data_IF_837094963718
#
_entry.id   IF_837094963718
#
_cell.length_a   1.000
_cell.length_b   1.000
_cell.length_c   1.000
_cell.angle_alpha   90.00
_cell.angle_beta   90.00
_cell.angle_gamma   90.00
#
_symmetry.space_group_name_H-M   'P 1'
#
loop_
_entity.id
_entity.type
_entity.pdbx_description
1 polymer ?
#
# COMPACT_ATOMS: atom_id res chain seq x y z
N UNK A 1 -26.04 -30.12 30.50
CA UNK A 1 -26.14 -28.64 30.38
C UNK A 1 -25.06 -27.83 30.75
N UNK A 2 -24.51 -27.49 30.16
CA UNK A 2 -22.83 -26.24 30.32
C UNK A 2 -22.90 -25.17 29.23
N UNK A 3 -24.06 -24.64 29.27
CA UNK A 3 -23.27 -23.21 28.21
C UNK A 3 -22.66 -22.00 28.37
N UNK A 4 -21.69 -21.80 28.00
CA UNK A 4 -20.16 -20.96 28.44
C UNK A 4 -20.47 -20.12 27.61
N UNK A 5 -20.20 -20.31 25.76
CA UNK A 5 -19.80 -19.52 24.89
C UNK A 5 -20.44 -18.86 24.12
N UNK A 6 -21.20 -17.78 24.40
CA UNK A 6 -22.09 -16.82 24.18
C UNK A 6 -21.50 -15.30 24.48
N UNK A 7 -20.02 -15.69 25.25
CA UNK A 7 -19.79 -13.64 25.82
C UNK A 7 -18.70 -13.00 24.74
N UNK A 8 -18.06 -13.77 23.91
CA UNK A 8 -16.77 -13.23 23.22
C UNK A 8 -17.57 -12.86 21.69
N UNK A 9 -18.10 -13.38 21.49
CA UNK A 9 -18.97 -13.55 20.16
C UNK A 9 -19.91 -12.24 20.69
N UNK A 10 -20.25 -11.84 21.44
CA UNK A 10 -21.04 -10.46 21.24
C UNK A 10 -19.91 -9.78 21.42
N UNK A 11 -18.83 -9.50 22.40
CA UNK A 11 -17.51 -7.94 22.30
C UNK A 11 -17.36 -8.43 21.07
N UNK A 12 -17.13 -9.26 20.34
CA UNK A 12 -16.59 -9.28 19.02
C UNK A 12 -17.75 -8.32 17.72
N UNK A 13 -18.80 -8.77 18.03
CA UNK A 13 -19.79 -7.94 17.02
C UNK A 13 -20.00 -6.97 17.43
N UNK A 14 -20.40 -6.65 18.55
CA UNK A 14 -20.28 -5.07 19.13
C UNK A 14 -18.88 -4.21 18.99
N UNK A 15 -17.79 -4.99 18.76
CA UNK A 15 -16.25 -4.02 18.29
C UNK A 15 -16.30 -3.72 16.57
N UNK A 16 -16.98 -4.39 15.97
CA UNK A 16 -17.51 -4.47 14.60
C UNK A 16 -18.69 -3.40 14.39
N UNK A 17 -19.82 -3.31 14.85
CA UNK A 17 -20.73 -2.89 14.59
C UNK A 17 -19.96 -1.03 14.87
N UNK A 18 -19.43 -0.95 15.99
CA UNK A 18 -18.47 0.34 16.49
C UNK A 18 -17.74 0.63 15.70
N UNK A 19 -17.12 -0.01 14.39
CA UNK A 19 -16.35 -0.08 13.82
C UNK A 19 -16.38 0.79 11.93
N UNK A 20 -18.17 0.31 12.40
CA UNK A 20 -19.20 0.12 10.78
C UNK A 20 -19.20 -0.63 10.09
N UNK A 21 -18.27 -1.88 10.34
CA UNK A 21 -18.06 -2.71 9.43
C UNK A 21 -19.41 -3.76 9.68
N UNK A 22 -20.13 -3.56 10.45
CA UNK A 22 -21.58 -4.79 10.21
C UNK A 22 -23.08 -4.07 10.82
N UNK A 23 -23.63 -3.91 9.72
CA UNK A 23 -25.07 -3.88 9.46
C UNK A 23 -25.83 -5.09 10.04
N UNK A 24 -26.34 -4.88 11.21
CA UNK A 24 -27.41 -6.07 11.88
C UNK A 24 -28.76 -5.88 11.18
N UNK A 25 -29.09 -6.44 9.43
CA UNK A 25 -30.72 -6.09 9.80
C UNK A 25 -31.04 -6.73 10.85
N UNK A 26 -32.16 -6.12 11.25
CA UNK A 26 -33.43 -6.57 12.47
C UNK A 26 -34.63 -6.93 11.37
N UNK A 27 -34.97 -8.20 11.52
CA UNK A 27 -36.33 -8.01 10.72
C UNK A 27 -37.63 -7.87 11.37
N UNK A 28 -38.70 -6.94 10.66
CA UNK A 28 -39.73 -6.73 10.89
C UNK A 28 -40.56 -5.33 10.18
N UNK A 29 -41.39 -5.94 9.38
CA UNK A 29 -42.39 -5.69 9.23
C UNK A 29 -43.09 -4.77 7.95
N UNK A 30 -42.98 -5.47 6.21
CA UNK A 30 -43.68 -4.78 5.58
C UNK A 30 -44.05 -3.41 4.47
N UNK A 31 -43.45 -3.15 4.03
CA UNK A 31 -44.64 -2.51 2.53
C UNK A 31 -43.47 -2.60 1.31
N UNK A 32 -44.15 -3.47 -0.05
CA UNK A 32 -44.98 -3.26 -0.61
C UNK A 32 -44.43 -2.49 -2.17
N UNK A 33 -44.38 -3.22 -3.12
CA UNK A 33 -44.64 -2.91 -4.66
C UNK A 33 -43.83 -2.24 -5.14
N UNK A 34 -43.15 -1.98 -6.30
CA UNK A 34 -42.68 -2.90 -7.48
C UNK A 34 -42.05 -3.02 -8.19
N UNK A 35 -41.18 -4.78 -8.92
CA UNK A 35 -40.03 -4.35 -10.15
C UNK A 35 -40.34 -3.15 -11.28
N UNK A 36 -39.33 -2.74 -11.98
CA UNK A 36 -39.33 -3.31 -13.35
C UNK A 36 -37.89 -4.60 -14.17
N UNK A 37 -38.67 -4.73 -14.87
CA UNK A 37 -37.55 -5.82 -15.47
C UNK A 37 -36.52 -5.21 -16.78
N UNK A 38 -35.53 -5.49 -16.66
CA UNK A 38 -34.34 -5.13 -18.01
C UNK A 38 -33.37 -6.52 -18.17
N UNK A 39 -33.66 -7.20 -18.85
CA UNK A 39 -32.89 -8.10 -19.83
C UNK A 39 -31.24 -8.39 -20.00
N UNK A 40 -31.18 -9.81 -19.92
CA UNK A 40 -30.12 -9.90 -19.98
C UNK A 40 -29.34 -9.68 -21.55
N UNK A 41 -28.37 -9.75 -22.47
CA UNK A 41 -27.72 -11.44 -22.80
C UNK A 41 -26.29 -11.40 -22.45
N UNK A 42 -26.06 -12.95 -22.12
CA UNK A 42 -25.06 -13.37 -22.71
C UNK A 42 -24.98 -14.28 -24.00
N UNK A 43 -23.96 -14.57 -24.38
CA UNK A 43 -21.45 -14.51 -24.50
C UNK A 43 -21.31 -14.75 -25.96
N UNK A 44 -19.93 -14.57 -26.24
CA UNK A 44 -19.32 -14.96 -26.86
C UNK A 44 -17.83 -14.26 -26.88
N UNK A 45 -17.09 -15.38 -26.65
CA UNK A 45 -16.26 -16.51 -27.12
C UNK A 45 -15.03 -16.02 -27.98
N UNK A 46 -13.97 -16.08 -27.92
CA UNK A 46 -12.81 -17.39 -27.88
C UNK A 46 -11.24 -17.02 -27.76
N UNK A 47 -10.64 -17.69 -27.34
CA UNK A 47 -9.13 -17.12 -26.82
C UNK A 47 -8.23 -17.93 -27.83
N UNK A 48 -7.24 -16.80 -28.01
CA UNK A 48 -5.67 -17.35 -28.63
C UNK A 48 -4.54 -16.01 -28.72
N UNK A 49 -3.07 -16.31 -28.33
CA UNK A 49 -2.88 -16.90 -28.89
C UNK A 49 -0.86 -17.32 -27.67
N UNK A 50 0.01 -17.84 -28.44
CA UNK A 50 0.78 -18.18 -27.22
C UNK A 50 2.09 -17.72 -28.12
N UNK A 51 3.23 -17.21 -27.41
CA UNK A 51 4.73 -17.79 -27.69
C UNK A 51 5.48 -17.26 -29.04
N UNK A 52 6.97 -16.86 -28.91
CA UNK A 52 7.52 -17.89 -28.27
C UNK A 52 9.11 -16.98 -28.31
N UNK A 53 9.95 -17.61 -27.38
CA UNK A 53 11.25 -16.84 -26.53
C UNK A 53 12.60 -16.76 -27.75
N UNK A 54 13.56 -17.01 -27.20
CA UNK A 54 14.98 -16.68 -27.06
C UNK A 54 15.84 -15.66 -26.65
N UNK A 55 17.36 -15.96 -26.78
CA UNK A 55 17.42 -16.60 -25.27
C UNK A 55 19.46 -15.63 -24.88
N UNK A 56 19.71 -16.19 -23.72
CA UNK A 56 20.95 -16.62 -22.95
C UNK A 56 22.03 -15.43 -22.95
N UNK A 57 21.89 -15.35 -21.36
CA UNK A 57 24.18 -15.84 -21.59
C UNK A 57 24.01 -16.14 -19.94
N UNK A 58 24.88 -17.15 -20.07
CA UNK A 58 25.35 -17.92 -18.54
C UNK A 58 26.79 -17.03 -17.48
N UNK A 59 26.73 -17.08 -16.77
CA UNK A 59 27.85 -17.28 -15.95
C UNK A 59 27.88 -17.42 -14.42
N UNK A 60 28.73 -18.38 -14.03
CA UNK A 60 28.61 -19.11 -12.49
C UNK A 60 29.65 -18.73 -11.89
N UNK A 61 30.09 -19.20 -10.54
CA UNK A 61 30.78 -19.30 -9.52
C UNK A 61 30.23 -19.39 -8.21
N UNK A 62 30.30 -20.76 -7.87
CA UNK A 62 30.49 -20.81 -6.00
C UNK A 62 31.93 -20.04 -5.66
N UNK A 63 31.38 -19.96 -4.23
CA UNK A 63 32.48 -20.95 -3.56
C UNK A 63 31.79 -19.98 -1.98
N UNK A 64 31.40 -21.37 -1.04
CA UNK A 64 31.10 -21.01 0.31
C UNK A 64 31.86 -20.28 1.54
N UNK A 65 31.70 -19.93 2.37
CA UNK A 65 32.21 -20.12 3.81
C UNK A 65 31.39 -19.50 4.93
N UNK A 66 30.86 -20.31 5.55
CA UNK A 66 30.07 -20.47 7.13
C UNK A 66 31.74 -21.26 7.96
N UNK A 67 31.75 -21.00 9.54
CA UNK A 67 30.36 -20.76 10.46
C UNK A 67 31.01 -20.34 11.63
N UNK A 68 30.02 -19.26 12.39
CA UNK A 68 30.30 -19.01 13.56
C UNK A 68 29.21 -19.13 14.55
N UNK A 69 28.68 -19.74 15.45
CA UNK A 69 27.97 -19.43 16.39
C UNK A 69 27.63 -18.69 17.57
N UNK A 70 26.89 -18.40 18.44
CA UNK A 70 26.28 -18.19 19.47
C UNK A 70 25.09 -16.72 20.01
N UNK A 71 23.79 -17.71 20.26
CA UNK A 71 23.47 -17.05 21.62
C UNK A 71 23.25 -15.66 22.24
N UNK A 72 21.81 -15.17 21.92
CA UNK A 72 20.85 -15.45 22.74
C UNK A 72 19.92 -13.89 23.06
N UNK A 73 19.11 -14.46 23.86
CA UNK A 73 18.10 -13.90 24.58
C UNK A 73 18.09 -12.31 24.06
N UNK A 74 17.10 -11.48 24.05
CA UNK A 74 16.10 -10.95 25.30
C UNK A 74 15.22 -9.92 24.56
N UNK A 75 13.75 -10.16 24.89
CA UNK A 75 12.68 -9.58 24.10
C UNK A 75 12.50 -8.48 25.27
N UNK A 76 12.48 -7.26 24.80
CA UNK A 76 12.30 -6.20 25.69
C UNK A 76 12.90 -4.78 25.06
N UNK A 77 11.92 -4.00 25.29
CA UNK A 77 11.76 -2.36 25.13
C UNK A 77 12.39 -1.58 24.37
N UNK A 78 11.80 -0.67 23.45
CA UNK A 78 11.56 0.58 23.65
C UNK A 78 11.03 1.59 21.97
N UNK A 79 9.73 1.86 21.68
CA UNK A 79 9.06 2.76 22.19
C UNK A 79 10.36 3.62 21.37
N UNK A 80 9.59 4.03 19.84
CA UNK A 80 9.99 5.06 19.19
C UNK A 80 8.82 5.06 18.40
N UNK A 81 7.81 6.12 19.24
CA UNK A 81 6.38 6.36 18.62
C UNK A 81 6.50 7.54 18.08
N UNK A 82 6.60 6.92 16.25
CA UNK A 82 6.49 7.97 15.39
C UNK A 82 4.46 8.27 15.58
N UNK A 83 4.52 9.44 16.18
CA UNK A 83 3.53 10.25 16.08
C UNK A 83 3.74 10.50 14.70
N UNK A 84 2.45 10.10 13.73
CA UNK A 84 1.83 10.50 12.54
C UNK A 84 1.37 11.97 13.23
N UNK A 85 1.78 13.01 13.14
CA UNK A 85 1.29 14.10 13.18
C UNK A 85 0.50 14.06 11.72
N UNK A 86 -0.78 13.52 12.08
CA UNK A 86 -2.48 14.26 11.58
C UNK A 86 -1.82 15.00 9.48
N UNK A 87 -2.15 14.53 9.03
CA UNK A 87 -2.10 14.84 7.34
C UNK A 87 -2.72 15.72 7.51
N UNK A 88 -3.60 16.20 8.11
CA UNK A 88 -4.00 17.54 7.70
C UNK A 88 -2.86 18.42 7.92
N UNK A 89 -2.39 19.07 6.58
CA UNK A 89 -1.95 20.05 6.42
C UNK A 89 -3.01 20.88 6.18
N UNK A 90 -3.73 21.56 7.85
CA UNK A 90 -3.99 22.63 7.89
C UNK A 90 -2.95 23.63 6.92
N UNK A 91 -3.50 24.18 5.84
CA UNK A 91 -3.12 25.24 5.01
C UNK A 91 -3.37 26.26 5.94
N UNK A 92 -2.53 26.63 6.84
CA UNK A 92 -3.22 27.63 8.18
C UNK A 92 -3.19 28.48 7.51
N UNK A 93 -4.49 29.18 8.05
CA UNK A 93 -5.42 30.37 7.27
C UNK A 93 -4.37 31.30 7.08
N UNK A 94 -3.60 31.27 5.81
CA UNK A 94 -3.45 32.68 5.29
C UNK A 94 -4.09 33.72 4.82
N UNK A 95 -4.40 34.57 5.76
CA UNK A 95 -4.48 35.96 5.38
C UNK A 95 -4.68 35.96 3.96
N UNK A 96 -5.98 35.96 3.11
CA UNK A 96 -5.98 36.23 1.64
C UNK A 96 -5.35 37.11 1.39
N UNK A 97 -3.98 37.20 0.77
CA UNK A 97 -3.83 38.32 0.15
C UNK A 97 -4.85 38.88 -0.79
N UNK A 98 -5.24 37.88 -1.55
CA UNK A 98 -6.33 38.86 -2.17
C UNK A 98 -7.47 39.58 -1.93
N UNK A 99 -7.63 40.59 -2.34
CA UNK A 99 -8.80 41.14 -2.12
C UNK A 99 -8.51 42.23 -0.62
N UNK A 100 -7.67 42.49 -0.22
CA UNK A 100 -7.00 43.52 0.51
C UNK A 100 -7.46 45.20 0.31
N UNK A 101 -8.09 46.08 0.78
CA UNK A 101 -8.79 46.85 0.28
C UNK A 101 -7.44 47.89 0.22
N UNK A 102 -7.58 48.90 -0.64
CA UNK A 102 -6.66 49.65 -0.85
C UNK A 102 -5.99 50.66 0.04
N UNK A 103 -7.29 51.38 1.05
CA UNK A 103 -7.36 52.13 2.52
C UNK A 103 -6.65 51.12 3.43
N UNK A 104 -6.40 49.60 3.23
CA UNK A 104 -5.79 49.02 4.78
C UNK A 104 -4.13 49.03 4.34
N UNK A 105 -4.15 48.89 2.93
CA UNK A 105 -2.41 48.95 2.63
C UNK A 105 -1.82 50.90 2.74
N UNK A 106 -2.98 51.76 2.47
CA UNK A 106 -2.26 52.41 2.74
C UNK A 106 -2.08 53.15 4.31
N UNK A 107 -3.17 52.52 5.09
CA UNK A 107 -3.06 52.65 6.67
C UNK A 107 -1.74 52.36 7.44
N UNK A 108 -1.77 50.89 6.82
CA UNK A 108 -0.66 49.79 7.07
C UNK A 108 0.96 50.41 7.01
N UNK A 109 1.41 51.50 5.87
CA UNK A 109 2.04 51.72 5.39
C UNK A 109 2.16 53.80 5.84
N UNK A 110 1.35 54.04 6.94
CA UNK A 110 1.13 55.27 7.77
C UNK A 110 1.00 56.87 6.79
N UNK A 111 0.24 56.32 5.55
CA UNK A 111 0.36 57.29 4.58
C UNK A 111 -0.20 58.48 5.19
N UNK A 112 0.33 59.68 5.43
CA UNK A 112 -0.40 61.51 5.37
C UNK A 112 -1.42 61.63 5.00
N UNK A 113 -2.64 61.96 5.48
CA UNK A 113 -3.76 62.40 4.49
C UNK A 113 -3.26 63.78 3.61
N UNK A 114 -3.74 63.80 2.52
CA UNK A 114 -3.44 64.64 1.53
C UNK A 114 -4.88 65.63 1.74
N UNK A 115 -4.40 67.10 1.79
CA UNK A 115 -5.78 68.06 1.50
C UNK A 115 -6.90 67.75 -0.31
N UNK A 116 -6.22 67.38 -0.99
CA UNK A 116 -6.53 66.69 -2.30
C UNK A 116 -6.44 65.67 -2.76
N UNK A 117 -7.15 64.41 -2.18
CA UNK A 117 -6.59 62.85 -2.50
C UNK A 117 -6.49 63.03 -4.38
N UNK A 118 -5.56 62.13 -4.56
CA UNK A 118 -5.61 61.32 -5.97
C UNK A 118 -6.77 60.81 -6.75
N UNK A 119 -8.03 60.19 -5.90
CA UNK A 119 -8.91 59.87 -6.16
C UNK A 119 -9.83 60.72 -6.76
N UNK A 120 -9.79 62.54 -6.24
CA UNK A 120 -10.29 63.26 -6.62
C UNK A 120 -10.47 63.84 -7.93
N UNK A 121 -8.84 64.19 -8.15
CA UNK A 121 -8.32 64.50 -9.52
C UNK A 121 -8.84 63.77 -10.24
N UNK A 122 -8.69 62.06 -10.35
CA UNK A 122 -9.00 60.89 -10.99
C UNK A 122 -10.29 61.13 -11.55
N UNK A 123 -11.30 61.41 -10.65
CA UNK A 123 -12.83 61.54 -11.11
C UNK A 123 -13.35 62.60 -11.94
N UNK A 124 -12.12 63.55 -11.57
CA UNK A 124 -12.22 65.54 -12.57
C UNK A 124 -11.67 64.76 -14.11
N UNK A 125 -11.04 64.02 -13.87
CA UNK A 125 -10.34 63.61 -15.17
C UNK A 125 -11.33 62.90 -15.77
N UNK A 126 -11.65 61.72 -15.16
CA UNK A 126 -12.99 60.91 -15.61
C UNK A 126 -14.18 61.65 -16.10
N UNK A 127 -14.89 62.59 -15.58
CA UNK A 127 -15.66 63.23 -16.23
C UNK A 127 -15.36 64.52 -17.58
N UNK A 128 -14.18 64.68 -17.30
CA UNK A 128 -13.36 65.37 -18.64
C UNK A 128 -13.25 64.11 -19.69
N UNK A 129 -13.71 63.12 -19.32
CA UNK A 129 -13.10 62.03 -20.41
C UNK A 129 -13.54 61.96 -21.59
N UNK A 130 -14.29 62.97 -22.11
CA UNK A 130 -15.01 63.49 -23.50
C UNK A 130 -13.98 64.29 -24.12
N UNK A 131 -13.49 64.99 -23.21
CA UNK A 131 -12.07 66.11 -24.11
C UNK A 131 -11.00 65.74 -24.41
N UNK A 132 -10.33 66.11 -26.02
CA UNK A 132 -9.22 65.72 -26.01
C UNK A 132 -7.88 65.41 -24.91
N UNK A 133 -6.95 64.67 -24.89
CA UNK A 133 -5.81 64.80 -23.09
C UNK A 133 -5.29 66.54 -23.44
N UNK A 134 -4.86 67.21 -24.31
CA UNK A 134 -4.19 68.56 -24.37
C UNK A 134 -5.75 69.49 -23.89
N UNK A 135 -7.01 69.45 -24.18
CA UNK A 135 -8.01 70.28 -23.44
C UNK A 135 -8.35 69.52 -22.10
N UNK A 136 -7.99 68.67 -21.83
CA UNK A 136 -8.37 68.00 -20.67
C UNK A 136 -7.42 68.48 -19.58
N UNK A 137 -6.10 68.51 -19.53
CA UNK A 137 -5.17 69.21 -18.90
C UNK A 137 -5.32 70.65 -18.92
N UNK A 138 -5.43 71.50 -19.71
CA UNK A 138 -5.85 72.73 -19.65
C UNK A 138 -7.04 73.31 -19.03
N UNK A 139 -8.10 72.18 -18.85
CA UNK A 139 -9.25 72.77 -18.48
C UNK A 139 -9.13 72.30 -16.51
N UNK A 140 -8.19 71.17 -16.30
CA UNK A 140 -8.16 71.43 -15.19
C UNK A 140 -7.01 72.38 -14.26
N UNK A 141 -6.11 72.56 -15.19
CA UNK A 141 -5.14 73.98 -14.81
C UNK A 141 -6.23 75.22 -15.39
N UNK A 142 -6.66 74.89 -15.65
CA UNK A 142 -7.48 76.40 -15.75
C UNK A 142 -8.62 76.23 -14.18
N UNK A 143 -8.74 75.33 -13.80
CA UNK A 143 -9.75 74.86 -12.39
C UNK A 143 -8.40 74.98 -11.30
N UNK A 144 -7.41 74.44 -11.11
CA UNK A 144 -6.71 74.90 -10.63
C UNK A 144 -6.19 76.60 -10.26
N UNK A 145 -6.30 77.09 -11.23
CA UNK A 145 -5.86 78.85 -10.87
C UNK A 145 -7.24 79.42 -10.39
N UNK A 146 -8.32 78.84 -10.77
CA UNK A 146 -9.59 79.39 -10.40
C UNK A 146 -10.05 79.38 -8.81
N UNK A 147 -9.47 78.18 -8.33
CA UNK A 147 -10.12 78.16 -6.81
C UNK A 147 -8.90 77.63 -6.31
N UNK A 148 -8.64 78.63 -5.47
CA UNK A 148 -7.44 78.19 -3.70
C UNK A 148 -7.61 77.61 -2.96
N UNK A 149 -8.85 76.65 -3.06
CA UNK A 149 -9.34 75.20 -2.35
C UNK A 149 -8.64 74.70 -2.56
N UNK A 150 -8.20 73.86 -3.97
CA UNK A 150 -7.26 73.02 -4.25
C UNK A 150 -6.04 72.78 -4.89
N UNK A 151 -4.61 72.23 -4.93
CA UNK A 151 -3.76 72.41 -5.99
C UNK A 151 -3.69 70.53 -6.26
N UNK A 152 -3.39 71.04 -7.82
CA UNK A 152 -3.14 69.53 -8.71
C UNK A 152 -2.06 69.35 -7.96
N UNK A 153 -1.27 70.01 -7.45
CA UNK A 153 0.44 69.46 -6.74
C UNK A 153 -0.14 68.68 -5.53
N UNK A 154 -0.91 68.62 -4.54
CA UNK A 154 -1.05 67.92 -3.48
C UNK A 154 -2.05 66.62 -4.01
N UNK A 155 -2.72 66.18 -5.41
CA UNK A 155 -2.66 64.85 -5.45
C UNK A 155 -1.97 64.29 -6.54
N UNK A 156 -0.27 65.08 -7.10
CA UNK A 156 0.44 64.70 -7.87
C UNK A 156 1.05 63.55 -6.41
N UNK A 157 1.32 64.92 -5.53
CA UNK A 157 2.02 63.91 -4.83
C UNK A 157 1.67 62.51 -3.47
N UNK A 158 0.05 62.86 -3.21
CA UNK A 158 -0.63 61.47 -3.00
C UNK A 158 -0.38 60.60 -3.73
N UNK A 159 -0.70 61.07 -4.84
CA UNK A 159 -0.53 59.76 -6.27
C UNK A 159 1.09 59.13 -6.04
N UNK A 160 1.73 60.21 -6.08
CA UNK A 160 3.54 58.88 -6.32
C UNK A 160 3.60 59.06 -4.55
N UNK A 161 3.31 59.00 -3.39
CA UNK A 161 2.94 57.99 -2.17
C UNK A 161 2.06 56.81 -2.57
N UNK A 162 1.25 56.92 -2.95
CA UNK A 162 0.11 55.57 -3.09
C UNK A 162 0.91 54.69 -4.28
N UNK A 163 1.13 55.05 -5.04
CA UNK A 163 1.89 54.48 -5.93
C UNK A 163 3.54 53.77 -5.54
N UNK A 164 3.77 54.51 -4.79
CA UNK A 164 5.41 53.69 -3.99
C UNK A 164 4.67 53.17 -2.89
N UNK A 165 3.99 53.13 -1.76
CA UNK A 165 3.09 52.30 -1.20
C UNK A 165 2.33 51.12 -1.81
N UNK A 166 2.07 50.73 -2.97
CA UNK A 166 1.24 49.76 -3.31
C UNK A 166 2.58 48.82 -4.57
N UNK A 167 3.54 49.80 -5.12
CA UNK A 167 4.98 49.12 -5.25
C UNK A 167 5.32 48.14 -4.47
N UNK A 168 5.50 48.83 -3.22
CA UNK A 168 6.15 48.01 -2.12
C UNK A 168 5.18 47.28 -1.58
N UNK A 169 4.37 47.09 -1.26
CA UNK A 169 3.55 45.87 -0.67
C UNK A 169 3.30 44.99 -2.15
N UNK A 170 3.29 45.22 -3.42
CA UNK A 170 3.41 43.80 -4.25
C UNK A 170 4.54 43.11 -4.11
N UNK A 171 5.94 44.01 -4.14
CA UNK A 171 7.24 43.43 -3.96
C UNK A 171 7.09 42.38 -2.99
N UNK A 172 6.44 42.53 -2.15
CA UNK A 172 6.56 41.93 -0.59
C UNK A 172 5.86 40.35 -0.77
N UNK A 173 4.76 41.02 -1.47
CA UNK A 173 3.39 40.04 -2.36
C UNK A 173 4.12 38.98 -2.94
N UNK A 174 4.85 39.34 -3.60
CA UNK A 174 5.51 38.44 -4.53
C UNK A 174 7.59 37.69 -4.15
N UNK A 175 7.70 38.29 -3.23
CA UNK A 175 8.47 37.75 -2.44
C UNK A 175 8.16 36.55 -1.16
N UNK A 176 7.48 36.80 -0.98
CA UNK A 176 6.17 35.87 -0.26
C UNK A 176 5.79 34.52 -0.58
N UNK A 177 5.15 35.20 -2.09
CA UNK A 177 5.37 33.90 -3.06
C UNK A 177 5.87 32.96 -3.49
N UNK A 178 7.26 33.75 -3.78
CA UNK A 178 8.46 32.71 -4.25
C UNK A 178 9.27 31.93 -3.12
N UNK A 179 8.68 32.71 -1.62
CA UNK A 179 9.49 31.85 -0.45
C UNK A 179 8.48 30.50 -0.62
N UNK A 180 7.17 30.85 -0.37
CA UNK A 180 6.26 29.53 -0.32
C UNK A 180 6.58 28.56 -1.20
N UNK A 181 6.93 29.17 -2.46
CA UNK A 181 6.62 28.19 -3.64
C UNK A 181 8.30 26.69 -3.57
N UNK A 182 9.73 27.98 -3.20
CA UNK A 182 10.88 27.31 -2.58
C UNK A 182 10.55 26.65 -1.34
N UNK A 183 9.58 26.83 -0.30
CA UNK A 183 9.15 25.45 0.91
C UNK A 183 8.46 24.17 0.27
N UNK A 184 7.48 24.80 -0.75
CA UNK A 184 6.64 23.92 -0.99
C UNK A 184 7.41 22.84 -1.87
N UNK A 185 8.40 23.14 -2.77
CA UNK A 185 9.01 22.30 -3.39
C UNK A 185 10.04 21.51 -2.59
N UNK A 186 10.57 22.39 -1.32
CA UNK A 186 11.49 21.45 -0.71
C UNK A 186 10.79 20.44 0.06
N UNK A 187 9.51 20.53 0.33
CA UNK A 187 8.21 19.68 0.96
C UNK A 187 8.28 18.74 0.11
N UNK A 188 8.20 18.88 -1.28
CA UNK A 188 7.79 17.92 -2.49
C UNK A 188 9.09 17.07 -2.19
N UNK A 189 10.03 17.69 -2.60
CA UNK A 189 11.46 16.65 -2.66
C UNK A 189 11.48 15.74 -1.39
N UNK A 190 11.28 16.23 -0.48
CA UNK A 190 11.49 15.62 0.69
C UNK A 190 11.02 14.59 1.21
N UNK A 191 9.41 14.61 0.91
CA UNK A 191 8.61 13.64 0.63
C UNK A 191 8.95 12.16 -0.66
N UNK A 192 9.08 13.20 -1.47
CA UNK A 192 10.01 11.84 -2.37
C UNK A 192 11.21 11.04 -2.16
N UNK A 193 11.59 11.65 -1.50
CA UNK A 193 12.74 11.39 -0.83
C UNK A 193 12.91 10.56 -0.09
N UNK A 194 11.86 10.83 0.98
CA UNK A 194 11.72 9.84 2.21
C UNK A 194 10.69 8.02 1.30
N UNK A 195 9.48 8.54 0.37
CA UNK A 195 9.14 7.29 -0.41
C UNK A 195 10.43 6.51 -1.42
N UNK A 196 11.39 7.34 -1.98
CA UNK A 196 12.41 6.13 -2.26
C UNK A 196 13.19 5.51 -1.51
N UNK A 197 13.42 5.91 -0.13
CA UNK A 197 13.90 5.53 0.80
C UNK A 197 13.03 4.18 1.82
N UNK A 198 11.83 4.20 1.59
CA UNK A 198 10.98 3.71 2.35
C UNK A 198 10.80 2.47 0.74
N UNK A 199 10.94 2.63 -0.54
CA UNK A 199 10.40 1.59 -1.59
C UNK A 199 11.58 0.98 -1.51
N UNK A 200 13.11 1.26 -1.09
CA UNK A 200 14.02 0.52 -1.33
C UNK A 200 14.06 -0.30 -0.48
N UNK A 201 13.71 0.33 1.31
CA UNK A 201 13.82 -0.56 2.35
C UNK A 201 12.86 -2.06 2.44
N UNK A 202 11.82 -1.56 1.61
CA UNK A 202 10.62 -2.96 1.30
C UNK A 202 11.51 -3.55 -0.02
N UNK A 203 11.74 -3.26 -0.77
CA UNK A 203 12.61 -4.55 -1.80
C UNK A 203 13.49 -5.09 -1.08
N UNK A 204 14.37 -4.22 -0.03
CA UNK A 204 15.35 -5.24 0.73
C UNK A 204 14.54 -6.21 1.26
N UNK A 205 13.61 -5.96 2.09
CA UNK A 205 13.15 -6.79 2.98
C UNK A 205 12.31 -8.23 2.31
N UNK A 206 11.65 -7.82 1.33
CA UNK A 206 11.31 -8.52 -0.31
C UNK A 206 12.10 -9.89 -0.43
N UNK A 207 13.70 -8.92 -0.30
CA UNK A 207 14.88 -10.13 -0.94
C UNK A 207 15.42 -10.74 0.03
N UNK A 208 15.33 -10.01 1.33
CA UNK A 208 15.98 -11.29 2.34
C UNK A 208 14.86 -12.20 2.55
N UNK A 209 13.26 -12.54 2.41
CA UNK A 209 12.49 -12.73 2.65
C UNK A 209 12.41 -14.02 1.84
N UNK A 210 12.20 -13.91 0.68
CA UNK A 210 12.90 -14.53 -0.95
C UNK A 210 13.81 -15.44 -0.52
N UNK A 211 15.24 -14.99 0.15
CA UNK A 211 16.21 -15.86 0.02
C UNK A 211 15.86 -16.66 1.58
N UNK A 212 14.98 -16.15 2.44
CA UNK A 212 15.00 -17.18 3.53
C UNK A 212 13.96 -18.53 3.06
N UNK A 213 12.84 -17.85 1.94
CA UNK A 213 12.14 -18.68 1.70
C UNK A 213 12.94 -19.97 0.84
N UNK A 214 13.77 -19.78 -0.32
CA UNK A 214 14.80 -20.04 -0.99
C UNK A 214 15.44 -21.19 -0.60
N UNK A 215 16.19 -21.05 0.83
CA UNK A 215 17.02 -22.23 1.79
C UNK A 215 15.94 -22.93 2.57
N UNK A 216 14.88 -22.40 3.00
CA UNK A 216 13.77 -23.67 3.60
C UNK A 216 13.32 -24.65 2.62
N UNK A 217 12.88 -24.14 1.28
CA UNK A 217 12.78 -25.14 0.54
C UNK A 217 13.97 -25.84 -0.09
N UNK A 218 15.16 -25.75 -0.08
CA UNK A 218 15.98 -26.56 -0.52
C UNK A 218 16.76 -27.82 0.41
N UNK A 219 16.58 -27.34 1.61
CA UNK A 219 16.60 -27.63 3.32
C UNK A 219 15.03 -28.94 3.02
N UNK A 220 14.16 -28.62 3.06
CA UNK A 220 13.06 -29.46 2.74
C UNK A 220 13.24 -30.36 1.75
N UNK A 221 13.44 -29.92 0.18
CA UNK A 221 14.22 -30.86 -0.45
C UNK A 221 15.17 -31.76 -0.25
N UNK A 222 16.21 -31.76 0.53
CA UNK A 222 17.59 -32.34 0.75
C UNK A 222 16.70 -33.15 1.78
N UNK A 223 16.05 -32.74 3.02
CA UNK A 223 15.78 -33.47 3.95
C UNK A 223 14.44 -34.87 3.57
N UNK A 224 13.80 -34.48 2.72
CA UNK A 224 13.05 -35.41 1.85
C UNK A 224 13.82 -36.78 1.20
N UNK A 225 14.96 -36.07 0.43
CA UNK A 225 15.84 -36.62 -0.56
C UNK A 225 16.32 -37.95 0.58
N UNK A 226 16.61 -37.38 1.56
CA UNK A 226 17.36 -38.13 2.67
C UNK A 226 16.68 -39.24 3.63
N UNK A 227 15.30 -38.97 3.51
CA UNK A 227 14.20 -39.73 3.90
C UNK A 227 13.65 -40.49 3.47
N UNK A 228 13.50 -40.66 2.38
CA UNK A 228 13.52 -41.35 1.16
C UNK A 228 14.33 -42.26 0.78
N UNK A 229 15.77 -41.80 0.68
CA UNK A 229 17.02 -42.49 -0.09
C UNK A 229 16.83 -43.28 1.39
N UNK A 230 16.45 -43.47 2.74
CA UNK A 230 16.55 -44.06 3.91
C UNK A 230 16.32 -45.30 3.87
N UNK A 231 14.78 -44.79 3.38
CA UNK A 231 13.29 -45.94 3.42
C UNK A 231 14.06 -46.70 2.73
N UNK A 232 14.22 -46.41 1.43
CA UNK A 232 14.61 -47.45 0.67
C UNK A 232 15.94 -47.97 1.02
N UNK A 233 17.02 -47.44 1.50
CA UNK A 233 18.04 -48.62 1.97
C UNK A 233 17.30 -49.69 2.96
N UNK A 234 16.30 -49.73 3.78
CA UNK A 234 15.99 -50.27 4.82
C UNK A 234 14.89 -51.42 4.28
N UNK A 235 14.05 -50.91 3.20
CA UNK A 235 13.11 -51.86 1.91
C UNK A 235 14.69 -53.08 1.71
N UNK A 236 14.98 -52.35 0.71
CA UNK A 236 16.35 -53.64 0.32
C UNK A 236 16.86 -54.19 0.94
N UNK A 237 17.34 -53.80 2.66
CA UNK A 237 18.04 -54.67 3.26
C UNK A 237 17.21 -55.64 4.37
N UNK A 238 15.49 -55.28 4.38
CA UNK A 238 14.56 -56.47 4.58
C UNK A 238 14.37 -57.14 3.87
N UNK A 239 13.86 -56.77 2.43
CA UNK A 239 14.01 -57.94 1.26
C UNK A 239 15.55 -58.89 1.63
N UNK A 240 16.33 -58.36 1.19
CA UNK A 240 18.19 -59.34 1.63
C UNK A 240 17.77 -60.45 2.74
N UNK A 241 17.77 -59.78 3.93
CA UNK A 241 17.14 -60.25 5.15
C UNK A 241 15.90 -61.59 5.39
N UNK A 242 15.10 -61.26 4.63
CA UNK A 242 13.95 -62.00 4.32
C UNK A 242 14.29 -63.20 3.88
N UNK A 243 15.10 -62.68 2.21
CA UNK A 243 15.33 -64.29 1.26
C UNK A 243 16.32 -64.86 2.25
N UNK A 244 17.33 -64.03 3.20
CA UNK A 244 18.29 -64.99 3.69
C UNK A 244 17.15 -66.10 4.54
N UNK A 245 17.08 -65.38 5.75
CA UNK A 245 16.09 -66.07 6.79
C UNK A 245 15.20 -67.40 5.68
N UNK A 246 13.99 -66.69 4.97
CA UNK A 246 13.33 -68.19 3.77
C UNK A 246 13.73 -69.64 3.41
N UNK A 247 15.13 -68.96 2.72
CA UNK A 247 16.68 -70.09 2.73
C UNK A 247 16.96 -70.81 3.75
N UNK A 248 17.26 -70.54 5.02
CA UNK A 248 17.25 -71.34 6.23
C UNK A 248 16.18 -72.07 6.55
N UNK A 249 15.27 -71.11 6.77
CA UNK A 249 13.64 -71.79 6.98
C UNK A 249 13.44 -73.29 6.01
N UNK A 250 13.58 -72.90 4.70
CA UNK A 250 13.84 -74.11 3.91
C UNK A 250 14.55 -75.28 4.09
N UNK A 251 15.85 -74.48 4.64
CA UNK A 251 16.99 -75.90 5.05
C UNK A 251 16.48 -76.78 5.80
N UNK A 252 16.04 -75.91 7.42
CA UNK A 252 15.57 -76.83 8.77
C UNK A 252 14.34 -77.59 8.14
N UNK A 253 13.38 -76.89 7.91
CA UNK A 253 11.83 -77.76 7.15
C UNK A 253 12.30 -79.05 6.48
N UNK A 254 13.21 -79.35 5.28
CA UNK A 254 13.94 -79.96 4.44
C UNK A 254 14.48 -81.26 5.24
N UNK A 255 15.09 -80.68 6.96
CA UNK A 255 15.76 -82.00 8.30
C UNK A 255 14.61 -82.38 8.54
N UNK A 256 13.29 -81.53 8.97
CA UNK A 256 12.11 -82.31 9.58
C UNK A 256 11.53 -83.12 8.92
N UNK A 257 11.57 -82.63 7.35
CA UNK A 257 10.81 -84.08 6.44
C UNK A 257 11.63 -85.14 5.98
N UNK A 258 13.00 -85.32 6.27
CA UNK A 258 13.48 -86.04 6.41
C UNK A 258 13.42 -87.55 7.42
N UNK A 259 13.16 -86.33 8.61
CA UNK A 259 13.08 -87.00 9.79
C UNK A 259 12.11 -87.56 10.33
N UNK A 260 11.06 -87.14 9.83
CA UNK A 260 9.40 -86.99 9.85
C UNK A 260 9.17 -88.68 9.32
N UNK A 261 8.48 -89.52 9.73
CA UNK A 261 7.73 -90.43 9.56
C UNK A 261 6.72 -90.12 8.55
N UNK A 262 6.84 -90.68 7.00
CA UNK A 262 5.47 -90.38 6.48
C UNK A 262 4.11 -91.04 7.08
N UNK A 263 3.43 -90.79 6.78
CA UNK A 263 2.57 -91.56 7.15
C UNK A 263 1.82 -93.01 6.06
N UNK A 264 2.65 -94.05 6.39
CA UNK A 264 2.16 -95.14 5.48
C UNK A 264 1.18 -95.32 5.07
N UNK A 265 0.89 -95.20 3.75
CA UNK A 265 -0.16 -95.97 2.89
C UNK A 265 0.48 -97.24 3.45
N UNK A 266 -0.60 -97.63 4.19
CA UNK A 266 -1.11 -99.33 4.70
C UNK A 266 -1.20 -100.32 3.36
N UNK A 267 -0.74 -101.37 3.65
CA UNK A 267 -0.16 -102.15 2.45
C UNK A 267 -1.56 -103.21 1.80
N UNK A 268 -1.92 -103.05 0.52
CA UNK A 268 -3.40 -103.78 0.31
C UNK A 268 -2.74 -105.06 0.61
N UNK A 269 -3.50 -105.82 0.51
CA UNK A 269 -3.80 -107.61 0.91
C UNK A 269 -5.41 -107.70 1.59
N UNK A 270 -6.50 -108.70 0.95
CA UNK A 270 -6.42 -109.18 -0.43
C UNK A 270 -8.46 -109.80 -1.05
N UNK A 271 -8.00 -110.91 -1.91
CA UNK A 271 -9.08 -110.92 -2.94
C UNK A 271 -10.87 -110.63 -2.35
N UNK A 272 -12.07 -110.71 -3.96
CA UNK A 272 -12.76 -110.90 -3.36
C UNK A 272 -13.21 -112.61 -4.28
N UNK A 273 -14.05 -113.19 -3.22
CA UNK A 273 -14.54 -114.53 -3.32
C UNK A 273 -15.91 -114.57 -3.38
N UNK A 274 -16.82 -114.85 -4.02
CA UNK A 274 -18.43 -115.09 -4.29
C UNK A 274 -19.17 -116.11 -3.84
N UNK A 275 -20.15 -115.58 -3.53
CA UNK A 275 -21.38 -116.43 -3.60
C UNK A 275 -23.01 -115.69 -2.68
N UNK A 276 -23.68 -115.41 -3.25
CA UNK A 276 -25.11 -116.41 -3.87
C UNK A 276 -25.60 -115.93 -2.73
N UNK A 277 -26.89 -115.56 -2.80
CA UNK A 277 -28.69 -115.76 -2.80
C UNK A 277 -28.19 -116.68 -1.15
N UNK A 278 -30.43 -116.37 -0.78
CA UNK A 278 -31.20 -116.18 -1.53
C UNK A 278 -32.27 -114.86 -0.95
#
# INVERSE_FOLDING_TARGET
>A
MCGGDAEPVKRLLKALEKAGLVEVEDDGVAQDVPQPSISAPTPTRSPASVAPIAPAATSAARVSSSPGLAGGSDVGAADAGGSDPDGSVVLDGRASFEQRPFEEIYAEAELPASPFPAERLLRVLDGLAALEPAARKTAVLALDAADDTWAVEDSLLDGERKVRILEAARSEIEARTREALEQARAMVEQREQRQQDAVARIRQQIADLEGLLEREVARAAQDKADIESAARARKDACTRESVRIDGEIARLKRIAEIFQPSPQAGPSSAPPHPSDSP
#
